data_IF_862732024241
#
_entry.id   IF_862732024241
#
_cell.length_a   1.000
_cell.length_b   1.000
_cell.length_c   1.000
_cell.angle_alpha   90.00
_cell.angle_beta   90.00
_cell.angle_gamma   90.00
#
_symmetry.space_group_name_H-M   'P 1'
#
loop_
_entity.id
_entity.type
_entity.pdbx_description
1 polymer ?
#
# COMPACT_ATOMS: atom_id res chain seq x y z
N UNK A 1 -18.28 -6.19 -0.09
CA UNK A 1 -16.92 -6.99 -0.49
C UNK A 1 -17.56 -7.89 -1.39
N UNK A 2 -16.88 -8.75 -2.80
CA UNK A 2 -17.40 -9.36 -3.47
C UNK A 2 -17.24 -10.82 -3.04
N UNK A 3 -17.21 -11.85 -3.25
CA UNK A 3 -16.89 -13.27 -3.07
C UNK A 3 -16.28 -13.74 -4.98
N UNK A 4 -15.38 -14.07 -4.49
CA UNK A 4 -14.57 -14.65 -5.98
C UNK A 4 -13.69 -16.35 -5.68
N UNK A 5 -13.94 -17.60 -6.31
CA UNK A 5 -13.61 -18.69 -5.97
C UNK A 5 -12.09 -18.61 -7.00
N UNK A 6 -11.17 -18.93 -5.85
CA UNK A 6 -9.99 -19.05 -6.37
C UNK A 6 -8.97 -20.31 -6.20
N UNK A 7 -8.58 -20.94 -7.09
CA UNK A 7 -7.12 -22.31 -6.79
C UNK A 7 -6.14 -21.75 -6.19
N UNK A 8 -5.78 -21.70 -5.17
CA UNK A 8 -4.86 -21.24 -4.58
C UNK A 8 -3.43 -22.60 -4.30
N UNK A 9 -2.42 -22.33 -4.25
CA UNK A 9 -1.06 -23.81 -3.96
C UNK A 9 -1.24 -23.37 -2.00
N UNK A 10 -1.51 -24.02 -1.52
CA UNK A 10 -1.83 -23.81 0.12
C UNK A 10 -0.70 -23.75 0.59
N UNK A 11 0.42 -24.48 0.57
CA UNK A 11 1.76 -24.04 0.72
C UNK A 11 2.41 -22.62 0.73
N UNK A 12 2.01 -21.92 -0.15
CA UNK A 12 2.69 -20.39 -0.54
C UNK A 12 1.71 -20.01 0.37
N UNK A 13 0.33 -20.11 0.79
CA UNK A 13 -0.53 -19.48 1.55
C UNK A 13 -0.23 -19.48 2.49
N UNK A 14 0.08 -20.71 3.76
CA UNK A 14 0.53 -20.98 4.76
C UNK A 14 2.24 -20.04 5.22
N UNK A 15 3.13 -20.22 3.89
CA UNK A 15 4.16 -19.24 3.87
C UNK A 15 4.01 -17.85 3.90
N UNK A 16 2.58 -17.35 3.25
CA UNK A 16 2.22 -16.26 3.22
C UNK A 16 1.96 -15.73 4.64
N UNK A 17 0.92 -16.77 5.23
CA UNK A 17 0.32 -16.29 6.87
C UNK A 17 1.24 -16.04 7.70
N UNK A 18 2.37 -17.06 7.61
CA UNK A 18 3.58 -16.93 8.75
C UNK A 18 3.94 -15.56 8.51
N UNK A 19 4.28 -15.13 7.09
CA UNK A 19 5.25 -13.82 6.87
C UNK A 19 4.52 -12.49 7.24
N UNK A 20 2.89 -12.74 7.14
CA UNK A 20 1.89 -11.53 7.75
C UNK A 20 1.17 -11.18 8.72
N UNK A 21 1.83 -12.64 9.34
CA UNK A 21 1.29 -12.78 10.95
C UNK A 21 -0.18 -12.96 10.86
N UNK A 22 -0.86 -13.43 10.09
CA UNK A 22 -2.23 -13.70 9.85
C UNK A 22 -2.65 -15.03 9.73
N UNK A 23 -4.06 -15.06 10.47
CA UNK A 23 -4.96 -16.53 10.95
C UNK A 23 -5.77 -17.21 9.79
N UNK A 24 -6.39 -16.36 9.18
CA UNK A 24 -7.46 -16.52 7.78
C UNK A 24 -6.38 -16.43 6.45
N UNK A 25 -7.42 -17.15 5.67
CA UNK A 25 -6.70 -16.86 4.43
C UNK A 25 -7.37 -15.70 3.16
N UNK A 26 -8.07 -15.09 4.00
CA UNK A 26 -8.97 -13.61 3.77
C UNK A 26 -7.96 -12.87 4.56
N UNK A 27 -7.89 -12.79 5.60
CA UNK A 27 -6.93 -11.78 6.53
C UNK A 27 -5.98 -11.89 5.51
N UNK A 28 -5.48 -13.06 5.14
CA UNK A 28 -3.62 -12.77 4.27
C UNK A 28 -3.90 -12.28 3.09
N UNK A 29 -4.97 -12.72 2.21
CA UNK A 29 -5.18 -11.79 1.11
C UNK A 29 -5.72 -10.43 1.44
N UNK A 30 -6.17 -10.08 2.42
CA UNK A 30 -6.13 -8.16 2.36
C UNK A 30 -5.23 -7.79 3.14
N UNK A 31 -4.38 -8.56 3.82
CA UNK A 31 -3.04 -7.85 3.71
C UNK A 31 -2.27 -7.70 3.02
N UNK A 32 -1.96 -8.87 2.15
CA UNK A 32 -1.17 -8.77 1.09
C UNK A 32 -1.50 -7.61 -0.23
N UNK A 33 -2.49 -7.25 -0.51
CA UNK A 33 -3.38 -6.07 -1.10
C UNK A 33 -3.14 -5.12 -0.88
N UNK A 34 -3.25 -5.26 0.64
CA UNK A 34 -2.79 -3.44 1.43
C UNK A 34 -1.25 -3.37 1.37
N UNK A 35 -0.37 -4.60 1.17
CA UNK A 35 1.08 -4.24 1.51
C UNK A 35 1.84 -3.76 -0.25
N UNK A 36 1.34 -4.39 -0.98
CA UNK A 36 1.47 -4.41 -2.48
C UNK A 36 0.91 -2.32 -3.16
N UNK A 37 -0.70 -2.60 -2.21
CA UNK A 37 -0.83 -1.23 -2.74
C UNK A 37 0.40 0.22 -2.21
N UNK A 38 0.72 -0.18 -0.63
CA UNK A 38 1.53 0.82 0.25
C UNK A 38 2.83 0.62 -0.42
N UNK A 39 3.26 -0.26 -1.18
CA UNK A 39 4.69 -0.25 -1.84
C UNK A 39 4.38 0.60 -3.14
N UNK A 40 3.94 0.21 -4.05
CA UNK A 40 3.76 1.28 -5.06
C UNK A 40 2.95 2.46 -5.03
N UNK A 41 2.28 3.10 -3.85
CA UNK A 41 2.37 4.41 -3.13
C UNK A 41 3.35 5.07 -2.80
N UNK A 42 4.52 4.20 -1.94
CA UNK A 42 5.75 4.69 -1.67
C UNK A 42 6.77 5.16 -2.67
N UNK A 43 7.00 3.92 -3.84
CA UNK A 43 6.97 4.34 -5.02
C UNK A 43 6.84 5.95 -5.60
N UNK A 44 5.52 5.36 -6.08
CA UNK A 44 5.08 7.04 -6.76
C UNK A 44 5.99 8.08 -5.96
N UNK A 45 5.68 8.42 -4.57
CA UNK A 45 5.77 9.15 -3.94
C UNK A 45 7.48 9.89 -3.94
N UNK A 46 8.33 8.74 -4.04
CA UNK A 46 9.71 8.78 -4.31
C UNK A 46 9.59 9.43 -5.61
N UNK A 47 9.00 8.97 -6.70
CA UNK A 47 9.06 9.38 -7.83
C UNK A 47 8.61 11.12 -8.16
N UNK A 48 7.73 11.51 -7.87
CA UNK A 48 6.96 12.56 -7.33
C UNK A 48 7.90 13.77 -6.67
N UNK A 49 8.77 12.91 -5.22
CA UNK A 49 9.55 13.76 -4.88
C UNK A 49 10.82 14.21 -5.36
N UNK A 50 11.41 13.26 -6.20
CA UNK A 50 12.37 13.46 -7.29
C UNK A 50 12.54 14.28 -8.54
N UNK A 51 11.14 14.42 -8.89
CA UNK A 51 10.94 15.22 -9.82
C UNK A 51 10.54 16.80 -9.20
N UNK A 52 10.29 16.41 -8.38
CA UNK A 52 10.52 18.36 -7.94
C UNK A 52 8.69 18.85 -7.64
N UNK A 53 7.90 18.05 -7.98
CA UNK A 53 6.67 18.20 -7.74
C UNK A 53 6.13 18.95 -6.77
N UNK A 54 6.90 18.89 -5.56
CA UNK A 54 6.50 19.17 -4.34
C UNK A 54 7.30 20.91 -3.70
N UNK A 55 7.60 21.36 -5.04
CA UNK A 55 8.66 22.60 -4.70
C UNK A 55 7.43 23.67 -4.21
N UNK A 56 6.36 23.89 -4.58
CA UNK A 56 5.60 24.99 -4.56
C UNK A 56 5.11 24.28 -2.97
N UNK A 57 5.36 23.54 -2.16
CA UNK A 57 5.10 23.35 -0.87
C UNK A 57 6.80 23.79 0.17
N UNK A 58 7.51 24.41 -0.70
CA UNK A 58 7.98 25.35 -0.11
C UNK A 58 7.95 26.87 0.52
N UNK A 59 6.82 27.43 -0.31
CA UNK A 59 6.15 28.71 -0.17
C UNK A 59 5.59 28.36 1.33
N UNK A 60 5.75 29.18 2.63
CA UNK A 60 5.01 29.23 3.94
C UNK A 60 3.34 29.12 3.63
N UNK A 61 2.92 30.08 2.48
CA UNK A 61 1.33 30.40 2.09
C UNK A 61 0.50 29.21 1.62
N UNK A 62 1.81 28.92 0.87
CA UNK A 62 0.52 27.37 0.06
C UNK A 62 0.79 26.67 1.21
N UNK A 63 1.73 26.61 2.21
CA UNK A 63 1.38 25.53 3.34
C UNK A 63 0.67 25.64 4.10
N UNK A 64 -0.09 26.66 4.83
CA UNK A 64 -1.21 27.42 5.30
C UNK A 64 -2.42 26.89 4.95
N UNK A 65 -2.49 27.41 3.74
CA UNK A 65 -3.89 27.13 2.95
C UNK A 65 -3.99 25.62 2.88
N UNK A 66 -3.27 24.78 2.86
CA UNK A 66 -3.25 23.13 2.53
C UNK A 66 -3.82 22.38 3.84
N UNK A 67 -3.20 23.42 4.92
CA UNK A 67 -3.84 23.08 6.96
C UNK A 67 -4.98 23.70 7.35
N UNK A 68 -5.44 24.17 6.62
CA UNK A 68 -6.86 25.20 6.40
C UNK A 68 -8.35 24.01 5.91
#
# INVERSE_FOLDING_TARGET
MAKTSVDINTEQMERAQTILGTATIKDTIDAALRRVIAEEARERFIDLASTGCFAELADPEVRRKIRS
#
